data_IF_010460196796
#
_entry.id   IF_010460196796
#
_cell.length_a   1.000
_cell.length_b   1.000
_cell.length_c   1.000
_cell.angle_alpha   90.00
_cell.angle_beta   90.00
_cell.angle_gamma   90.00
#
_symmetry.space_group_name_H-M   'P 1'
#
loop_
_entity.id
_entity.type
_entity.pdbx_description
1 polymer ?
#
# COMPACT_ATOMS: atom_id res chain seq x y z
N UNK A 1 2.36 -5.11 -13.94
CA UNK A 1 3.60 -5.60 -13.50
C UNK A 1 3.04 -6.14 -12.03
N UNK A 2 2.59 -5.23 -11.14
CA UNK A 2 2.05 -5.73 -9.76
C UNK A 2 2.87 -6.07 -8.79
N UNK A 3 4.10 -5.93 -9.13
CA UNK A 3 5.16 -5.96 -7.77
C UNK A 3 5.57 -4.69 -7.42
N UNK A 4 6.13 -4.76 -6.20
CA UNK A 4 7.16 -4.48 -5.48
C UNK A 4 8.18 -4.46 -5.01
N UNK A 5 9.74 -4.21 -4.64
CA UNK A 5 10.39 -4.70 -3.44
C UNK A 5 10.98 -3.78 -2.53
N UNK A 6 11.02 -3.96 -1.64
CA UNK A 6 11.66 -2.88 -0.70
C UNK A 6 12.70 -3.24 0.21
N UNK A 7 13.30 -2.34 1.11
CA UNK A 7 14.66 -2.86 2.02
C UNK A 7 14.35 -1.82 3.41
N UNK A 8 14.26 -2.63 4.54
CA UNK A 8 13.94 -1.95 5.34
C UNK A 8 15.12 -1.76 6.74
N UNK A 9 16.62 -1.62 6.37
CA UNK A 9 17.62 -1.47 6.85
C UNK A 9 17.85 -1.76 7.96
N UNK A 10 17.30 -0.59 9.00
CA UNK A 10 17.27 -1.04 10.17
C UNK A 10 16.30 -1.64 11.17
N UNK A 11 15.62 -2.55 10.46
CA UNK A 11 14.83 -3.59 10.72
C UNK A 11 15.51 -4.71 10.12
N UNK A 12 16.29 -4.73 9.23
CA UNK A 12 17.32 -5.87 9.26
C UNK A 12 16.13 -6.89 7.87
N UNK A 13 14.93 -6.09 7.46
CA UNK A 13 14.14 -6.99 6.53
C UNK A 13 14.56 -6.42 5.27
N UNK A 14 14.27 -7.56 3.52
CA UNK A 14 13.80 -7.21 2.93
C UNK A 14 12.11 -7.72 2.62
N UNK A 15 11.67 -7.34 1.41
CA UNK A 15 10.57 -7.36 1.13
C UNK A 15 10.06 -7.24 -0.29
N UNK A 16 9.31 -8.68 -0.90
CA UNK A 16 9.42 -9.19 -2.04
C UNK A 16 7.68 -9.28 -2.34
N UNK A 17 6.84 -8.38 -3.00
CA UNK A 17 5.37 -8.39 -2.64
C UNK A 17 5.14 -8.22 -4.76
N UNK A 18 4.07 -9.55 -4.77
CA UNK A 18 3.22 -9.95 -5.66
C UNK A 18 1.93 -9.68 -5.82
N UNK A 19 1.67 -8.71 -6.66
CA UNK A 19 -0.03 -9.22 -6.70
C UNK A 19 -0.73 -10.00 -7.91
N UNK A 20 -1.52 -10.82 -7.82
CA UNK A 20 -1.69 -12.30 -8.39
C UNK A 20 -2.28 -11.70 -9.68
N UNK A 21 -3.15 -10.86 -9.77
CA UNK A 21 -3.80 -10.59 -10.71
C UNK A 21 -2.69 -9.46 -11.66
N UNK A 22 -1.56 -9.11 -11.07
CA UNK A 22 -0.55 -8.39 -12.03
C UNK A 22 -0.99 -6.40 -11.94
N UNK A 23 -2.26 -6.60 -10.95
CA UNK A 23 -2.96 -4.62 -11.28
C UNK A 23 -1.41 -3.77 -10.17
N UNK A 24 -1.24 -2.89 -10.89
CA UNK A 24 -0.42 -2.24 -10.32
C UNK A 24 -1.06 -1.45 -9.27
N UNK A 25 -2.35 -0.71 -9.41
CA UNK A 25 -3.36 -0.12 -8.43
C UNK A 25 -3.44 -1.27 -7.10
N UNK A 26 -3.60 -2.18 -7.48
CA UNK A 26 -3.71 -3.50 -6.17
C UNK A 26 -2.46 -3.37 -5.23
N UNK A 27 -1.35 -3.89 -6.18
CA UNK A 27 0.40 -4.08 -5.42
C UNK A 27 0.54 -2.63 -4.33
N UNK A 28 0.25 -1.47 -5.41
CA UNK A 28 0.66 0.07 -4.70
C UNK A 28 -0.14 0.08 -3.33
N UNK A 29 -1.36 -0.31 -2.96
CA UNK A 29 -1.85 -0.52 -1.78
C UNK A 29 -1.60 -1.59 -1.03
N UNK A 30 -1.30 -3.02 -1.02
CA UNK A 30 -0.58 -3.64 -0.72
C UNK A 30 0.66 -3.17 -0.17
N UNK A 31 1.54 -2.78 -0.87
CA UNK A 31 3.39 -2.12 -0.56
C UNK A 31 2.82 -1.26 0.93
N UNK A 32 2.00 -0.28 0.15
CA UNK A 32 1.61 0.82 1.34
C UNK A 32 1.28 0.12 2.55
N UNK A 33 0.36 -1.02 2.46
CA UNK A 33 -0.55 -0.86 3.82
C UNK A 33 0.92 -2.29 4.83
N UNK A 34 1.94 -3.15 4.18
CA UNK A 34 2.86 -3.90 4.47
C UNK A 34 3.90 -2.62 5.29
N UNK A 35 4.07 -1.66 4.56
CA UNK A 35 5.01 -0.90 5.10
C UNK A 35 4.35 0.07 6.02
N UNK A 36 3.13 0.20 6.28
CA UNK A 36 2.91 1.14 7.42
C UNK A 36 2.86 0.15 8.55
N UNK A 37 2.62 -0.88 8.72
CA UNK A 37 2.75 -2.01 9.55
C UNK A 37 4.07 -2.61 10.23
N UNK A 38 4.94 -2.54 9.44
CA UNK A 38 6.67 -2.24 9.55
C UNK A 38 7.10 -0.87 10.42
N UNK A 39 6.88 0.46 9.78
CA UNK A 39 6.93 1.63 10.29
C UNK A 39 6.39 1.88 10.86
N UNK A 40 5.24 1.36 11.90
CA UNK A 40 4.49 1.75 12.90
C UNK A 40 5.12 3.09 13.76
N UNK A 41 6.35 2.20 14.33
CA UNK A 41 6.86 3.25 15.58
C UNK A 41 6.98 4.58 15.07
N UNK A 42 7.28 5.14 13.70
CA UNK A 42 7.01 6.35 12.83
C UNK A 42 5.32 6.56 13.03
N UNK A 43 4.94 7.31 13.80
CA UNK A 43 3.62 7.61 13.48
C UNK A 43 3.25 8.50 12.11
N UNK A 44 3.61 9.70 12.49
CA UNK A 44 3.52 10.57 10.88
C UNK A 44 3.78 9.41 9.38
N UNK A 45 4.66 8.86 9.23
CA UNK A 45 5.50 8.57 8.42
C UNK A 45 3.84 7.23 8.21
N UNK A 46 3.51 6.10 9.00
CA UNK A 46 2.91 5.50 8.99
C UNK A 46 1.49 6.02 8.94
N UNK A 47 1.19 6.73 9.33
CA UNK A 47 -0.32 7.76 8.84
C UNK A 47 -0.28 8.20 7.33
N UNK A 48 0.56 8.28 6.76
CA UNK A 48 0.95 8.95 4.93
C UNK A 48 0.82 7.79 4.28
N UNK A 49 1.36 6.42 5.14
CA UNK A 49 1.26 5.14 4.54
C UNK A 49 -0.10 4.48 4.44
N UNK A 50 -0.62 4.35 5.89
CA UNK A 50 -2.50 4.04 5.35
C UNK A 50 -3.02 5.14 4.88
N UNK A 51 -2.58 6.57 4.71
CA UNK A 51 -3.91 7.25 3.41
C UNK A 51 -3.32 6.82 2.35
N UNK A 52 -2.43 6.65 1.51
CA UNK A 52 -1.76 5.65 0.86
C UNK A 52 -2.32 4.76 -0.15
N UNK A 53 -2.44 3.58 1.33
CA UNK A 53 -2.93 2.39 1.24
C UNK A 53 -4.86 2.59 1.16
N UNK A 54 -5.18 3.80 1.22
CA UNK A 54 -6.62 3.92 0.94
C UNK A 54 -6.78 5.16 0.07
N UNK A 55 -6.43 4.66 -1.37
CA UNK A 55 -6.55 6.23 -2.51
C UNK A 55 -7.93 5.68 -2.95
N UNK A 56 -8.87 7.13 -3.43
CA UNK A 56 -9.96 7.20 -4.09
C UNK A 56 -9.67 6.47 -5.42
N UNK A 57 -11.22 6.20 -5.96
CA UNK A 57 -11.26 5.60 -7.44
C UNK A 57 -12.09 6.80 -7.94
N UNK A 58 -11.49 7.39 -8.61
CA UNK A 58 -12.11 9.10 -9.47
C UNK A 58 -12.44 8.29 -10.94
N UNK A 59 -13.68 8.71 -11.37
CA UNK A 59 -14.11 8.57 -13.04
C UNK A 59 -13.51 9.52 -13.61
N UNK A 60 -13.34 10.00 -14.77
CA UNK A 60 -12.90 10.42 -15.79
C UNK A 60 -13.10 11.88 -15.41
N UNK A 61 -14.58 12.15 -14.80
CA UNK A 61 -14.10 13.85 -14.43
C UNK A 61 -14.06 14.36 -13.27
N UNK A 62 -13.34 13.71 -12.80
CA UNK A 62 -13.00 13.17 -11.57
C UNK A 62 -13.63 13.42 -10.18
N UNK A 63 -15.25 12.84 -10.35
CA UNK A 63 -16.18 12.28 -9.49
C UNK A 63 -15.54 11.29 -8.84
N UNK A 64 -15.42 11.45 -7.35
CA UNK A 64 -15.21 10.40 -6.51
C UNK A 64 -15.86 8.51 -6.58
N UNK A 65 -16.15 8.22 -7.30
CA UNK A 65 -16.55 6.75 -7.54
C UNK A 65 -16.52 5.40 -6.58
N UNK A 66 -15.47 5.60 -5.63
CA UNK A 66 -14.86 4.63 -5.42
C UNK A 66 -13.27 4.56 -3.72
N UNK A 67 -13.31 3.42 -3.66
CA UNK A 67 -11.77 3.80 -2.76
C UNK A 67 -11.52 1.91 -3.42
N UNK A 68 -9.84 1.99 -3.51
CA UNK A 68 -9.21 0.92 -2.76
C UNK A 68 -9.01 0.90 -1.96
N UNK A 69 -8.71 -0.66 -0.93
CA UNK A 69 -8.49 -0.75 0.46
C UNK A 69 -7.95 -2.19 0.54
N UNK A 70 -7.05 -2.34 1.27
CA UNK A 70 -6.50 -4.13 1.64
C UNK A 70 -7.25 -4.21 2.13
N UNK A 71 -7.11 -5.94 2.04
CA UNK A 71 -8.03 -6.86 3.14
C UNK A 71 -7.57 -6.81 4.55
N UNK A 72 -8.54 -7.58 5.23
CA UNK A 72 -8.19 -7.31 6.44
C UNK A 72 -6.97 -8.14 6.87
N UNK A 73 -6.12 -8.89 6.42
CA UNK A 73 -5.12 -9.76 6.64
C UNK A 73 -3.90 -8.58 6.57
N UNK A 74 -4.09 -7.09 5.50
CA UNK A 74 -3.40 -6.32 5.95
C UNK A 74 -3.52 -4.99 6.13
N UNK A 75 -4.83 -4.93 6.94
CA UNK A 75 -5.40 -3.42 7.25
C UNK A 75 -5.53 -3.67 8.66
#
# INVERSE_FOLDING_TARGET
>A
EGVYCAALPELGLGIALKCDDGAGRAAEVMVAAVLARFLHADKPLAAILIEQAHPPIESRIGAKVGSLRPTAALG
#
